data_IF_993195507818
#
_entry.id   IF_993195507818
#
_cell.length_a   1.000
_cell.length_b   1.000
_cell.length_c   1.000
_cell.angle_alpha   90.00
_cell.angle_beta   90.00
_cell.angle_gamma   90.00
#
_symmetry.space_group_name_H-M   'P 1'
#
loop_
_entity.id
_entity.type
_entity.pdbx_description
1 polymer ?
#
# COMPACT_ATOMS: atom_id res chain seq x y z
N UNK A 1 23.11 -14.54 9.10
CA UNK A 1 23.87 -14.36 10.90
C UNK A 1 22.11 -13.50 11.35
N UNK A 2 21.27 -13.30 11.81
CA UNK A 2 20.74 -12.42 12.18
C UNK A 2 21.52 -11.22 13.25
N UNK A 3 21.17 -9.92 12.63
CA UNK A 3 22.46 -8.79 13.65
C UNK A 3 22.07 -8.74 15.27
N UNK A 4 23.08 -9.07 15.80
CA UNK A 4 22.55 -9.19 17.56
C UNK A 4 21.45 -7.54 17.33
N UNK A 5 20.43 -7.99 18.53
CA UNK A 5 19.34 -6.50 18.44
C UNK A 5 20.20 -5.19 19.48
N UNK A 6 20.78 -6.03 20.24
CA UNK A 6 21.51 -5.23 20.63
C UNK A 6 22.73 -4.15 19.84
N UNK A 7 23.30 -5.13 19.14
CA UNK A 7 24.53 -4.18 18.31
C UNK A 7 23.77 -3.32 17.00
N UNK A 8 22.21 -3.73 16.89
CA UNK A 8 21.54 -2.87 15.95
C UNK A 8 21.63 -1.17 16.62
N UNK A 9 20.41 -1.99 17.91
CA UNK A 9 20.45 -0.75 18.77
C UNK A 9 21.85 0.30 18.79
N UNK A 10 22.71 -0.37 19.05
CA UNK A 10 23.86 0.58 19.54
C UNK A 10 24.30 1.27 18.47
N UNK A 11 24.29 0.74 16.88
CA UNK A 11 25.21 1.55 15.83
C UNK A 11 24.00 2.06 14.79
N UNK A 12 23.25 1.10 14.38
CA UNK A 12 21.81 1.74 13.48
C UNK A 12 22.03 2.91 12.39
N UNK A 13 22.00 4.02 13.99
CA UNK A 13 21.92 5.23 13.04
C UNK A 13 23.29 6.32 13.03
N UNK A 14 24.21 5.37 13.50
CA UNK A 14 25.71 6.01 13.61
C UNK A 14 26.14 5.48 12.07
N UNK A 15 25.81 4.16 11.87
CA UNK A 15 26.05 3.63 10.75
C UNK A 15 25.41 4.02 9.69
N UNK A 16 24.45 4.30 9.68
CA UNK A 16 23.61 5.06 8.37
C UNK A 16 23.94 6.87 8.41
N UNK A 17 24.37 7.30 9.39
CA UNK A 17 24.93 8.75 9.33
C UNK A 17 26.27 8.72 8.27
N UNK A 18 27.15 7.68 9.01
CA UNK A 18 28.46 7.49 7.94
C UNK A 18 28.20 7.00 6.65
N UNK A 19 27.51 6.76 6.29
CA UNK A 19 27.45 5.96 5.06
C UNK A 19 26.24 6.57 4.22
N UNK A 20 25.09 7.25 4.45
CA UNK A 20 24.56 8.05 3.94
C UNK A 20 25.18 9.48 3.80
N UNK A 21 25.14 10.53 5.13
CA UNK A 21 25.47 11.49 4.98
C UNK A 21 26.96 12.06 5.36
N UNK A 22 27.56 11.47 5.92
CA UNK A 22 28.90 11.10 5.49
C UNK A 22 29.90 10.66 4.02
N UNK A 23 29.14 10.33 3.84
CA UNK A 23 29.86 9.56 2.28
C UNK A 23 31.15 8.41 2.67
N UNK A 24 31.12 7.76 3.83
CA UNK A 24 32.27 7.08 4.11
C UNK A 24 31.40 5.60 3.35
N UNK A 25 32.52 4.67 3.24
CA UNK A 25 32.63 3.55 2.62
C UNK A 25 32.31 2.76 3.89
N UNK A 26 31.96 1.31 3.19
CA UNK A 26 31.39 0.70 4.49
C UNK A 26 32.55 -0.19 4.80
N UNK A 27 33.60 -0.34 4.77
CA UNK A 27 35.30 -0.94 5.00
C UNK A 27 35.58 0.58 6.25
N UNK A 28 35.48 1.85 6.07
CA UNK A 28 36.22 2.74 6.37
C UNK A 28 34.70 2.65 7.77
N UNK A 29 33.78 2.41 8.10
CA UNK A 29 32.85 2.33 8.72
C UNK A 29 33.17 1.28 9.62
N UNK A 30 33.33 -0.15 9.22
CA UNK A 30 33.67 -0.85 9.97
C UNK A 30 35.16 -0.89 10.41
N UNK A 31 36.00 -0.06 10.56
CA UNK A 31 37.43 -0.24 10.91
C UNK A 31 37.21 0.82 11.93
N UNK A 32 36.20 2.12 11.71
CA UNK A 32 36.57 3.30 12.47
C UNK A 32 35.48 2.43 13.74
N UNK A 33 34.18 1.61 13.66
CA UNK A 33 33.41 1.13 14.69
C UNK A 33 33.88 -0.58 15.15
N UNK A 34 35.05 -1.03 15.17
CA UNK A 34 35.51 -1.92 15.59
C UNK A 34 34.88 -3.20 14.99
N UNK A 35 34.07 -2.94 13.72
CA UNK A 35 33.00 -4.40 13.16
C UNK A 35 33.47 -4.99 12.33
N UNK A 36 32.92 -6.10 11.60
CA UNK A 36 33.26 -6.48 10.35
C UNK A 36 32.61 -5.49 9.70
N UNK A 37 32.97 -5.47 8.32
CA UNK A 37 32.15 -5.45 6.98
C UNK A 37 30.47 -5.64 6.76
N UNK A 38 30.29 -7.05 7.21
CA UNK A 38 29.68 -8.16 6.69
C UNK A 38 28.36 -7.53 7.57
N UNK A 39 28.96 -7.14 9.11
CA UNK A 39 28.00 -6.69 10.02
C UNK A 39 27.65 -4.63 9.89
N UNK A 40 28.68 -4.35 8.91
CA UNK A 40 27.95 -2.84 8.41
C UNK A 40 26.82 -3.15 7.43
N UNK A 41 27.24 -3.90 6.35
CA UNK A 41 25.96 -4.28 5.47
C UNK A 41 24.85 -4.43 6.11
N UNK A 42 24.90 -5.28 7.29
CA UNK A 42 23.51 -6.07 7.13
C UNK A 42 22.71 -4.78 8.16
N UNK A 43 23.50 -4.20 9.23
CA UNK A 43 23.20 -2.98 10.02
C UNK A 43 22.51 -2.27 8.41
N UNK A 44 23.08 -1.37 7.74
CA UNK A 44 22.67 -0.62 6.55
C UNK A 44 21.21 -1.04 5.94
N UNK A 45 21.59 -2.69 5.85
CA UNK A 45 20.14 -3.11 4.87
C UNK A 45 19.39 -3.07 6.04
N UNK A 46 19.64 -3.35 7.26
CA UNK A 46 17.92 -3.85 8.58
C UNK A 46 17.81 -2.10 8.78
N UNK A 47 18.35 -0.98 8.46
CA UNK A 47 18.11 0.09 8.32
C UNK A 47 17.05 1.13 7.65
N UNK A 48 17.51 0.29 6.33
CA UNK A 48 16.54 0.79 5.42
C UNK A 48 15.58 -0.29 5.31
N UNK A 49 15.32 -1.30 5.89
CA UNK A 49 14.25 -2.55 6.11
C UNK A 49 13.05 -2.01 6.86
N UNK A 50 13.68 -1.39 8.14
CA UNK A 50 12.92 -1.08 9.04
C UNK A 50 12.22 -0.37 8.96
N UNK A 51 12.62 0.92 8.61
CA UNK A 51 12.88 2.40 8.24
C UNK A 51 13.46 3.41 8.56
N UNK A 52 14.76 3.01 9.63
CA UNK A 52 15.30 4.14 11.01
C UNK A 52 16.13 4.72 9.74
N UNK A 53 16.25 4.32 8.69
CA UNK A 53 16.63 5.07 7.35
C UNK A 53 15.73 5.21 6.02
N UNK A 54 15.04 6.50 5.59
CA UNK A 54 14.81 6.43 4.58
C UNK A 54 15.43 7.54 3.77
N UNK A 55 15.14 7.88 2.34
CA UNK A 55 15.66 7.98 1.28
C UNK A 55 15.28 8.49 0.30
N UNK A 56 14.62 10.10 0.55
CA UNK A 56 14.11 11.06 -0.57
C UNK A 56 14.96 11.13 -1.51
N UNK A 57 14.81 11.18 -2.59
CA UNK A 57 15.31 11.41 -4.29
C UNK A 57 14.24 12.40 -4.89
N UNK A 58 15.02 14.13 -4.68
CA UNK A 58 14.39 14.85 -5.13
C UNK A 58 15.18 15.50 -6.61
N UNK A 59 14.28 15.52 -7.72
CA UNK A 59 14.56 15.68 -9.15
C UNK A 59 13.39 15.22 -10.42
N UNK A 60 13.39 15.69 -10.89
CA UNK A 60 12.30 15.58 -12.11
C UNK A 60 13.56 14.30 -12.91
N UNK A 61 13.14 13.13 -13.24
CA UNK A 61 13.62 12.55 -14.72
C UNK A 61 12.43 12.93 -15.08
N UNK A 62 12.86 13.44 -16.70
CA UNK A 62 12.19 14.25 -17.86
C UNK A 62 11.32 12.88 -18.62
N UNK A 63 11.57 11.72 -18.81
CA UNK A 63 10.56 11.09 -18.82
C UNK A 63 9.88 10.26 -18.86
N UNK A 64 9.99 10.23 -17.03
CA UNK A 64 9.15 9.85 -16.51
C UNK A 64 7.74 10.94 -16.36
N UNK A 65 8.51 11.79 -16.30
CA UNK A 65 7.53 13.32 -15.89
C UNK A 65 6.03 13.67 -17.51
N UNK A 66 6.84 12.88 -18.16
CA UNK A 66 6.23 12.80 -19.23
C UNK A 66 5.10 11.94 -19.20
N UNK A 67 5.78 11.12 -19.14
CA UNK A 67 4.83 9.56 -19.27
C UNK A 67 3.20 9.56 -18.10
N UNK A 68 4.02 10.97 -16.60
CA UNK A 68 2.30 10.91 -15.81
C UNK A 68 2.05 11.83 -16.54
N UNK A 69 2.19 13.44 -17.07
CA UNK A 69 1.29 13.92 -17.64
C UNK A 69 0.53 13.34 -18.87
N UNK A 70 1.45 12.44 -19.56
CA UNK A 70 0.27 11.82 -20.73
C UNK A 70 -0.72 10.99 -20.01
N UNK A 71 -0.30 10.29 -18.63
CA UNK A 71 -1.41 9.22 -18.78
C UNK A 71 -2.36 10.23 -18.22
N UNK A 72 -2.01 11.69 -16.93
CA UNK A 72 -2.85 12.30 -16.64
C UNK A 72 -4.32 12.80 -17.62
N UNK A 73 -3.27 13.30 -18.71
CA UNK A 73 -4.64 13.48 -20.22
C UNK A 73 -5.64 12.33 -20.56
N UNK A 74 -4.61 11.41 -20.58
CA UNK A 74 -5.51 10.75 -21.76
C UNK A 74 -6.24 9.99 -20.28
N UNK A 75 -6.40 9.67 -19.43
CA UNK A 75 -6.88 8.90 -18.39
C UNK A 75 -8.27 9.52 -17.47
N UNK A 76 -7.97 10.89 -17.72
CA UNK A 76 -8.87 12.33 -16.65
C UNK A 76 -8.04 11.99 -15.32
N UNK A 77 -6.64 11.47 -15.10
CA UNK A 77 -6.32 11.03 -13.52
C UNK A 77 -5.51 12.82 -12.81
N UNK A 78 -6.83 12.55 -11.85
CA UNK A 78 -6.07 13.63 -10.85
C UNK A 78 -4.60 14.17 -10.69
N UNK A 79 -4.11 13.09 -10.14
CA UNK A 79 -2.34 12.95 -10.03
C UNK A 79 -1.95 11.41 -10.69
N UNK A 80 -0.52 11.04 -10.93
CA UNK A 80 0.27 10.04 -11.39
C UNK A 80 1.45 10.22 -11.02
N UNK A 81 1.96 9.17 -10.11
CA UNK A 81 3.29 9.49 -9.83
C UNK A 81 4.30 7.44 -11.05
N UNK A 82 5.02 8.11 -11.12
CA UNK A 82 5.71 6.98 -11.89
C UNK A 82 7.08 6.66 -11.27
N UNK A 83 7.39 5.82 -10.67
CA UNK A 83 8.68 4.89 -10.34
C UNK A 83 9.53 3.98 -11.46
N UNK A 84 10.82 4.72 -11.39
CA UNK A 84 11.75 3.70 -12.71
C UNK A 84 11.11 2.53 -12.40
N UNK A 85 11.69 2.03 -13.86
CA UNK A 85 11.88 0.37 -13.49
C UNK A 85 12.54 -0.32 -12.86
N UNK A 86 11.98 -1.02 -12.32
CA UNK A 86 13.26 -2.02 -11.48
C UNK A 86 12.42 -3.51 -11.19
N UNK A 87 13.81 -4.24 -10.73
CA UNK A 87 13.21 -5.69 -10.71
C UNK A 87 11.61 -6.02 -9.95
N UNK A 88 11.15 -7.16 -10.62
CA UNK A 88 9.81 -7.68 -10.04
C UNK A 88 9.42 -8.18 -8.75
N UNK A 89 10.61 -8.48 -8.18
CA UNK A 89 10.60 -8.75 -6.82
C UNK A 89 10.82 -7.47 -5.83
N UNK A 90 10.91 -6.19 -5.96
CA UNK A 90 11.10 -5.23 -5.32
C UNK A 90 9.86 -4.37 -5.77
N UNK A 91 9.23 -4.82 -6.83
CA UNK A 91 8.16 -3.76 -7.47
C UNK A 91 7.38 -3.05 -6.20
N UNK A 92 6.56 -4.16 -5.56
CA UNK A 92 5.45 -4.25 -4.63
C UNK A 92 6.35 -3.06 -3.58
N UNK A 93 7.65 -3.13 -3.14
CA UNK A 93 8.08 -2.40 -1.90
C UNK A 93 8.50 -1.14 -2.67
N UNK A 94 8.86 -0.79 -3.54
CA UNK A 94 9.41 0.60 -4.36
C UNK A 94 7.61 1.10 -4.33
N UNK A 95 6.89 0.38 -4.77
CA UNK A 95 5.34 0.98 -4.87
C UNK A 95 4.97 1.82 -3.46
N UNK A 96 5.27 0.98 -2.59
CA UNK A 96 5.01 1.30 -0.78
C UNK A 96 5.54 2.72 -0.89
N UNK A 97 7.08 2.67 -1.24
CA UNK A 97 8.37 3.54 -0.92
C UNK A 97 7.51 4.87 -1.45
N UNK A 98 7.12 4.82 -2.72
CA UNK A 98 6.03 6.31 -3.42
C UNK A 98 4.83 6.59 -2.79
N UNK A 99 4.38 5.58 -2.35
CA UNK A 99 2.85 6.18 -1.93
C UNK A 99 2.74 6.43 -0.58
N UNK A 100 3.90 6.26 0.36
CA UNK A 100 4.27 6.70 1.71
C UNK A 100 5.16 8.33 0.88
N UNK A 101 5.92 8.16 -0.06
CA UNK A 101 6.51 9.67 -0.48
C UNK A 101 4.65 10.82 -0.53
N UNK A 102 4.63 10.27 -1.54
CA UNK A 102 2.95 10.90 -2.07
C UNK A 102 2.08 11.27 -0.85
N UNK A 103 2.18 10.66 0.16
CA UNK A 103 1.02 10.83 1.02
C UNK A 103 2.12 11.88 2.10
N UNK A 104 3.40 11.83 2.16
CA UNK A 104 4.02 13.01 2.94
C UNK A 104 3.80 14.56 2.09
N UNK A 105 3.65 14.36 0.82
CA UNK A 105 3.85 15.58 -0.08
C UNK A 105 2.17 16.28 -0.44
N UNK A 106 0.98 15.08 -0.02
CA UNK A 106 -0.33 15.42 -0.01
C UNK A 106 -0.96 16.72 1.45
N UNK A 107 -0.54 16.19 2.46
CA UNK A 107 -0.81 16.85 3.48
C UNK A 107 -0.13 18.39 3.84
N UNK A 108 -1.05 18.78 4.18
CA UNK A 108 -0.79 20.38 4.28
C UNK A 108 -0.62 20.22 6.39
N UNK A 109 -0.11 21.43 6.81
CA UNK A 109 0.06 20.57 8.20
C UNK A 109 -1.13 21.17 9.14
N UNK A 110 -2.39 20.91 8.31
CA UNK A 110 -3.47 20.72 9.43
C UNK A 110 -3.71 18.92 9.45
N UNK A 111 -3.32 17.94 8.68
CA UNK A 111 -3.11 16.56 8.72
C UNK A 111 -4.70 16.23 8.00
N UNK A 112 -5.04 15.12 7.66
CA UNK A 112 -6.17 14.47 7.51
C UNK A 112 -6.66 13.22 8.05
N UNK A 113 -7.51 12.74 7.16
CA UNK A 113 -8.18 10.61 7.56
C UNK A 113 -7.50 10.35 6.38
N UNK A 114 -6.98 9.85 6.53
CA UNK A 114 -6.33 8.65 5.53
C UNK A 114 -6.86 7.00 5.79
N UNK A 115 -7.80 6.52 4.60
CA UNK A 115 -7.90 5.58 4.43
C UNK A 115 -7.32 4.39 3.92
N UNK A 116 -6.69 3.24 4.72
CA UNK A 116 -5.99 2.26 3.91
C UNK A 116 -6.40 1.00 3.52
N UNK A 117 -6.95 0.97 2.50
CA UNK A 117 -6.90 -0.43 1.85
C UNK A 117 -6.25 -1.50 1.83
N UNK A 118 -6.56 -2.69 1.41
CA UNK A 118 -6.24 -4.25 1.59
C UNK A 118 -4.95 -4.28 0.82
N UNK A 119 -3.94 -5.13 1.50
CA UNK A 119 -3.13 -5.58 0.69
C UNK A 119 -1.10 -5.46 0.83
N UNK A 120 -0.55 -6.04 0.85
CA UNK A 120 1.23 -5.96 1.00
C UNK A 120 1.51 -4.48 0.82
N UNK A 121 1.19 -4.25 -0.51
CA UNK A 121 1.67 -2.76 -1.15
C UNK A 121 1.38 -1.53 -0.41
N UNK A 122 -0.37 -1.32 -0.18
CA UNK A 122 -0.42 -0.44 0.81
C UNK A 122 -0.59 -0.37 2.50
N UNK A 123 -0.03 -1.56 3.22
CA UNK A 123 0.47 -1.94 4.65
C UNK A 123 2.04 -1.38 4.18
N UNK A 124 2.68 -1.82 3.69
CA UNK A 124 3.86 -1.18 3.71
C UNK A 124 3.83 0.08 3.28
N UNK A 125 3.11 1.16 2.97
CA UNK A 125 3.11 2.56 2.81
C UNK A 125 3.09 3.26 4.43
N UNK A 126 2.76 2.83 5.45
CA UNK A 126 2.67 3.18 7.34
C UNK A 126 4.46 2.74 7.44
N UNK A 127 4.74 1.98 6.87
CA UNK A 127 6.01 1.23 6.90
C UNK A 127 6.96 2.42 6.74
N UNK A 128 7.34 2.78 5.19
CA UNK A 128 7.75 4.09 4.84
C UNK A 128 7.92 4.90 5.19
N UNK A 129 7.10 5.64 5.82
CA UNK A 129 7.04 6.66 6.29
C UNK A 129 8.02 7.36 6.99
N UNK A 130 8.80 8.42 6.03
CA UNK A 130 9.74 9.01 7.00
C UNK A 130 10.00 10.39 7.88
N UNK A 131 8.72 11.37 7.30
CA UNK A 131 8.66 11.97 7.55
C UNK A 131 7.19 11.77 8.76
N UNK A 132 7.36 12.68 10.35
CA UNK A 132 6.31 13.06 10.85
C UNK A 132 5.43 13.75 10.65
N UNK A 133 4.50 12.93 10.03
CA UNK A 133 2.86 13.66 9.31
C UNK A 133 2.56 14.84 10.33
N UNK A 134 1.45 15.61 10.17
CA UNK A 134 0.97 16.61 10.62
C UNK A 134 -0.01 15.94 11.75
N UNK A 135 0.28 16.31 13.46
CA UNK A 135 -0.22 15.57 14.08
C UNK A 135 -1.36 15.13 14.51
N UNK A 136 -2.53 15.67 13.50
CA UNK A 136 -4.06 15.62 13.46
C UNK A 136 -4.00 14.26 12.88
N UNK A 137 -2.95 13.94 11.73
CA UNK A 137 -3.74 12.70 11.30
C UNK A 137 -3.84 11.62 11.59
N UNK A 138 -4.80 10.93 10.84
CA UNK A 138 -5.44 9.68 11.73
C UNK A 138 -5.83 8.31 9.97
N UNK A 139 -5.66 7.37 10.54
CA UNK A 139 -5.34 6.29 9.79
C UNK A 139 -6.92 5.48 9.67
N UNK A 140 -7.49 5.06 9.09
CA UNK A 140 -8.92 4.16 9.28
C UNK A 140 -8.38 3.01 7.73
N UNK A 141 -8.49 1.69 8.46
CA UNK A 141 -9.02 0.44 7.17
C UNK A 141 -10.52 0.73 6.72
N UNK A 142 -10.06 0.25 4.98
CA UNK A 142 -11.26 0.75 4.41
C UNK A 142 -11.80 -0.92 4.60
N UNK A 143 -11.62 -2.13 5.08
CA UNK A 143 -11.79 -3.25 4.96
C UNK A 143 -11.74 -4.41 6.06
N UNK A 144 -12.55 -4.91 6.26
CA UNK A 144 -12.30 -5.72 7.79
C UNK A 144 -11.06 -6.70 7.28
N UNK A 145 -10.66 -7.61 8.13
CA UNK A 145 -9.49 -8.76 8.14
C UNK A 145 -8.68 -8.80 9.01
N UNK A 146 -8.65 -7.46 9.61
CA UNK A 146 -7.26 -6.75 11.36
C UNK A 146 -6.38 -7.41 10.86
N UNK A 147 -5.63 -8.60 10.54
CA UNK A 147 -4.57 -9.40 10.52
C UNK A 147 -4.02 -8.77 9.40
N UNK A 148 -3.85 -8.44 8.69
CA UNK A 148 -3.35 -7.80 7.15
C UNK A 148 -2.96 -6.66 6.86
N UNK A 149 -3.69 -6.31 8.08
CA UNK A 149 -2.66 -4.73 8.54
C UNK A 149 -2.16 -4.89 9.63
N UNK A 150 -2.15 -5.93 10.65
CA UNK A 150 -1.11 -6.62 11.51
C UNK A 150 0.43 -7.10 10.87
N UNK A 151 0.91 -6.65 10.37
CA UNK A 151 2.24 -6.98 9.90
C UNK A 151 3.13 -8.19 11.43
N UNK A 152 3.07 -9.31 10.45
CA UNK A 152 3.11 -10.18 11.78
C UNK A 152 5.21 -9.51 12.09
N UNK A 153 5.33 -9.53 13.42
CA UNK A 153 6.54 -9.20 13.78
C UNK A 153 7.48 -8.31 12.95
N UNK A 154 7.67 -7.23 12.87
CA UNK A 154 8.58 -6.55 13.13
C UNK A 154 8.92 -6.46 14.40
N UNK A 155 10.22 -6.75 15.29
CA UNK A 155 10.77 -6.25 16.40
C UNK A 155 11.48 -5.02 16.09
N UNK A 156 11.33 -3.52 16.48
CA UNK A 156 12.15 -2.29 16.44
C UNK A 156 11.48 -1.05 15.58
N UNK A 157 10.42 -1.16 15.25
CA UNK A 157 9.46 0.09 14.67
C UNK A 157 8.91 0.87 15.96
N UNK A 158 9.00 2.28 15.19
CA UNK A 158 8.12 3.03 15.48
C UNK A 158 7.02 3.49 15.13
N UNK A 159 6.47 1.96 14.22
CA UNK A 159 5.28 2.28 13.37
C UNK A 159 5.00 0.78 13.32
N UNK A 160 4.87 0.22 14.65
CA UNK A 160 3.66 -1.42 14.16
C UNK A 160 2.61 -1.23 14.17
N UNK A 161 1.63 -1.34 12.89
CA UNK A 161 0.61 -1.23 12.52
C UNK A 161 -0.51 -1.45 13.83
N UNK A 162 -0.87 -1.57 14.78
CA UNK A 162 -1.81 -1.19 16.30
C UNK A 162 -0.85 -0.80 17.28
N UNK A 163 0.83 -0.83 18.01
CA UNK A 163 1.33 -0.27 18.46
C UNK A 163 2.60 0.91 18.24
N UNK A 164 2.21 1.54 17.33
CA UNK A 164 3.69 2.31 16.86
C UNK A 164 3.30 3.85 16.45
N UNK A 165 1.72 3.43 15.93
CA UNK A 165 1.48 4.87 15.07
C UNK A 165 1.69 5.80 16.08
N UNK A 166 2.61 7.09 15.69
CA UNK A 166 2.48 8.20 15.98
C UNK A 166 1.15 9.13 16.08
N UNK A 167 0.10 8.48 15.29
CA UNK A 167 -1.38 8.57 14.81
C UNK A 167 -2.34 7.76 15.25
N UNK A 168 -3.51 8.20 15.36
CA UNK A 168 -5.08 7.30 15.90
C UNK A 168 -4.87 6.31 14.43
N UNK A 169 -5.05 5.35 14.99
CA UNK A 169 -5.32 4.72 14.17
C UNK A 169 -6.71 3.43 13.98
N UNK A 170 -7.79 3.48 13.50
CA UNK A 170 -9.17 2.77 13.80
C UNK A 170 -9.41 1.77 12.66
N UNK A 171 -8.95 0.86 13.30
CA UNK A 171 -9.32 -1.12 12.41
C UNK A 171 -10.98 -1.10 12.39
N UNK A 172 -11.11 -1.87 11.25
CA UNK A 172 -12.83 -2.39 11.29
C UNK A 172 -12.50 -3.59 12.16
N UNK A 173 -12.95 -4.04 13.45
CA UNK A 173 -13.01 -5.25 14.31
C UNK A 173 -13.97 -6.04 13.45
N UNK A 174 -13.61 -5.92 12.05
CA UNK A 174 -13.94 -7.58 12.07
C UNK A 174 -13.18 -8.23 10.69
N UNK A 175 -13.91 -10.22 10.79
CA UNK A 175 -12.97 -10.54 8.82
C UNK A 175 -13.31 -9.51 7.57
N UNK A 176 -12.31 -9.77 7.00
CA UNK A 176 -12.99 -9.18 5.36
C UNK A 176 -14.02 -10.23 4.73
N UNK A 177 -14.45 -11.31 4.63
CA UNK A 177 -15.01 -12.28 4.39
C UNK A 177 -15.58 -13.00 5.57
N UNK A 178 -17.28 -13.23 5.38
CA UNK A 178 -18.39 -13.53 6.65
C UNK A 178 -18.63 -14.90 6.29
N UNK A 179 -18.95 -16.03 6.63
CA UNK A 179 -19.36 -17.30 5.94
C UNK A 179 -21.15 -16.95 5.83
N UNK A 180 -21.60 -16.29 6.00
CA UNK A 180 -23.35 -15.47 5.72
C UNK A 180 -23.58 -14.44 5.27
N UNK A 181 -24.37 -13.97 4.13
CA UNK A 181 -24.47 -12.63 4.04
C UNK A 181 -25.51 -12.83 5.38
N UNK A 182 -26.09 -12.60 6.52
CA UNK A 182 -27.03 -12.31 7.29
C UNK A 182 -26.07 -12.11 8.28
N UNK A 183 -24.95 -13.18 8.42
CA UNK A 183 -23.52 -12.56 9.32
C UNK A 183 -23.18 -11.06 8.81
N UNK A 184 -22.75 -10.83 7.99
CA UNK A 184 -22.01 -9.66 7.12
C UNK A 184 -23.47 -8.57 7.99
N UNK A 185 -24.53 -8.78 7.57
CA UNK A 185 -25.48 -7.57 7.62
C UNK A 185 -25.71 -7.23 9.15
N UNK A 186 -25.77 -8.18 10.08
CA UNK A 186 -25.75 -8.26 11.77
C UNK A 186 -24.14 -7.45 11.59
N UNK A 187 -23.04 -7.95 11.57
CA UNK A 187 -21.96 -7.21 11.98
C UNK A 187 -21.82 -5.88 11.35
N UNK A 188 -22.27 -5.20 10.54
CA UNK A 188 -22.81 -4.22 9.59
C UNK A 188 -23.37 -3.19 10.49
N UNK A 189 -24.25 -3.74 11.00
CA UNK A 189 -25.32 -2.87 11.97
C UNK A 189 -24.32 -2.78 13.80
N UNK A 190 -23.67 -3.52 14.01
CA UNK A 190 -22.76 -3.00 15.37
C UNK A 190 -22.44 -1.70 15.31
N UNK A 191 -22.71 -1.07 16.42
CA UNK A 191 -21.94 0.11 16.54
C UNK A 191 -20.64 0.85 15.41
N UNK A 192 -20.29 -0.13 16.77
CA UNK A 192 -18.75 0.26 16.30
C UNK A 192 -17.74 0.18 14.60
N UNK A 193 -18.60 -0.98 14.78
CA UNK A 193 -18.56 -1.22 13.40
C UNK A 193 -18.83 -0.19 12.31
N UNK A 194 -19.95 0.32 12.21
CA UNK A 194 -20.69 1.48 11.75
C UNK A 194 -20.03 2.94 11.70
N UNK A 195 -19.77 3.04 12.94
CA UNK A 195 -18.42 4.16 13.70
C UNK A 195 -17.37 4.15 12.62
N UNK A 196 -16.04 2.87 12.18
CA UNK A 196 -15.65 2.79 11.59
C UNK A 196 -15.70 3.05 10.67
N UNK A 197 -16.80 2.28 9.48
CA UNK A 197 -17.50 2.39 8.14
C UNK A 197 -17.49 3.64 7.91
N UNK A 198 -18.40 4.29 8.59
CA UNK A 198 -18.45 6.13 8.68
C UNK A 198 -17.57 6.82 8.23
N UNK A 199 -16.41 6.86 9.58
CA UNK A 199 -15.24 7.69 9.15
C UNK A 199 -14.56 7.26 7.86
N UNK A 200 -14.69 5.94 7.65
CA UNK A 200 -13.43 4.89 6.44
C UNK A 200 -14.38 5.86 4.97
N UNK A 201 -15.32 5.71 5.07
CA UNK A 201 -16.02 7.37 4.13
C UNK A 201 -15.83 8.22 3.65
N UNK A 202 -15.71 8.85 5.16
CA UNK A 202 -15.02 10.44 5.03
C UNK A 202 -13.57 10.69 4.74
N UNK A 203 -12.66 9.52 4.29
CA UNK A 203 -11.31 9.67 4.51
C UNK A 203 -11.10 10.74 3.67
N UNK A 204 -9.98 11.46 3.98
CA UNK A 204 -9.56 12.85 3.00
C UNK A 204 -9.18 12.02 1.46
N UNK A 205 -8.31 11.05 2.06
CA UNK A 205 -7.38 10.22 0.64
C UNK A 205 -7.66 9.10 1.38
N UNK A 206 -8.05 7.89 0.27
CA UNK A 206 -8.20 6.40 0.24
C UNK A 206 -6.90 6.12 -0.44
N UNK A 207 -6.10 4.99 0.06
CA UNK A 207 -4.95 4.35 -0.87
C UNK A 207 -5.64 2.75 -0.56
N UNK A 208 -5.41 2.89 -1.96
CA UNK A 208 -5.83 1.62 -2.40
C UNK A 208 -5.10 0.45 -3.08
N UNK A 209 -4.92 -1.06 -2.55
CA UNK A 209 -4.37 -1.55 -3.76
C UNK A 209 -5.19 -1.98 -5.05
N UNK A 210 -4.71 -2.16 -6.12
CA UNK A 210 -5.28 -2.87 -6.98
C UNK A 210 -4.68 -4.23 -7.70
N UNK A 211 -5.68 -5.46 -7.27
CA UNK A 211 -5.76 -6.95 -7.42
C UNK A 211 -5.88 -7.33 -9.03
N UNK A 212 -5.07 -8.35 -9.18
CA UNK A 212 -5.22 -8.91 -10.19
C UNK A 212 -5.73 -10.67 -10.22
N UNK A 213 -6.41 -11.28 -11.24
CA UNK A 213 -6.94 -12.59 -10.76
C UNK A 213 -5.83 -13.45 -11.05
N UNK A 214 -4.95 -13.67 -10.27
CA UNK A 214 -3.62 -14.66 -10.62
C UNK A 214 -3.61 -15.40 -9.40
N UNK A 215 -3.42 -17.03 -9.89
CA UNK A 215 -3.46 -18.18 -8.65
C UNK A 215 -2.98 -17.98 -7.69
N UNK A 216 -1.28 -17.19 -7.69
CA UNK A 216 -0.84 -16.49 -6.32
C UNK A 216 -1.26 -15.37 -5.67
N UNK A 217 -2.82 -14.93 -5.88
CA UNK A 217 -3.28 -13.68 -5.31
C UNK A 217 -3.07 -13.93 -3.87
N UNK A 218 -2.73 -13.00 -3.06
CA UNK A 218 -2.92 -12.66 -1.72
C UNK A 218 -4.36 -13.64 -1.36
N UNK A 219 -5.47 -13.06 -2.33
CA UNK A 219 -7.02 -13.91 -2.17
C UNK A 219 -7.09 -15.30 -1.49
N UNK A 220 -6.35 -16.10 -2.87
CA UNK A 220 -5.95 -17.57 -2.84
C UNK A 220 -5.48 -17.79 -1.62
N UNK A 221 -4.19 -17.30 -1.45
CA UNK A 221 -3.10 -17.40 -0.44
C UNK A 221 -3.94 -17.27 1.24
N UNK A 222 -4.98 -16.43 1.52
CA UNK A 222 -5.70 -16.18 2.00
C UNK A 222 -6.87 -17.29 2.53
N UNK A 223 -6.85 -17.91 1.36
CA UNK A 223 -8.43 -19.03 1.33
C UNK A 223 -9.68 -18.41 0.88
N UNK A 224 -9.56 -17.02 0.82
CA UNK A 224 -10.57 -16.21 -0.23
C UNK A 224 -11.66 -16.91 -1.20
N UNK A 225 -10.72 -17.53 -1.75
CA UNK A 225 -10.59 -18.25 -3.21
C UNK A 225 -10.07 -19.45 -3.61
N UNK A 226 -10.60 -20.04 -4.44
CA UNK A 226 -9.56 -21.56 -5.12
C UNK A 226 -9.28 -20.56 -6.26
N UNK A 227 -8.23 -21.46 -7.13
CA UNK A 227 -7.59 -21.14 -8.34
C UNK A 227 -9.15 -21.41 -9.35
N UNK A 228 -9.52 -22.36 -8.99
CA UNK A 228 -10.70 -22.57 -9.88
C UNK A 228 -12.28 -21.59 -10.12
N UNK A 229 -12.35 -21.09 -9.18
CA UNK A 229 -13.18 -19.90 -9.13
C UNK A 229 -12.38 -18.53 -9.46
N UNK A 230 -11.16 -18.42 -9.19
CA UNK A 230 -11.02 -17.31 -10.17
C UNK A 230 -11.07 -17.23 -11.96
N UNK A 231 -11.05 -18.59 -12.36
CA UNK A 231 -10.40 -18.96 -13.58
C UNK A 231 -12.41 -18.39 -14.00
N UNK A 232 -13.18 -19.38 -13.27
CA UNK A 232 -14.15 -18.72 -13.49
C UNK A 232 -14.67 -17.47 -13.76
N UNK A 233 -14.40 -16.46 -12.84
CA UNK A 233 -14.52 -15.47 -12.80
C UNK A 233 -14.13 -14.67 -13.92
N UNK A 234 -12.50 -14.76 -14.24
CA UNK A 234 -12.06 -14.29 -15.41
C UNK A 234 -12.66 -14.81 -16.49
N UNK A 235 -13.81 -15.89 -16.65
CA UNK A 235 -14.73 -15.94 -17.86
C UNK A 235 -15.96 -15.39 -18.00
N UNK A 236 -16.47 -14.79 -16.45
CA UNK A 236 -17.10 -13.79 -16.06
C UNK A 236 -17.08 -12.08 -16.64
N UNK A 237 -15.62 -11.91 -16.86
CA UNK A 237 -14.78 -10.92 -17.30
C UNK A 237 -14.65 -9.88 -15.97
N UNK A 238 -14.66 -10.58 -15.06
CA UNK A 238 -13.25 -9.61 -14.24
C UNK A 238 -11.90 -9.62 -14.94
N UNK A 239 -11.54 -8.55 -14.15
CA UNK A 239 -9.91 -8.12 -14.79
C UNK A 239 -9.36 -7.79 -13.83
N UNK A 240 -9.94 -7.51 -12.46
CA UNK A 240 -9.23 -7.00 -11.69
C UNK A 240 -10.10 -7.34 -10.38
N UNK A 241 -9.65 -7.09 -8.85
CA UNK A 241 -10.43 -6.40 -7.28
C UNK A 241 -9.29 -5.28 -6.58
N UNK A 242 -10.85 -5.30 -5.77
CA UNK A 242 -10.43 -3.96 -4.69
C UNK A 242 -10.86 -4.64 -3.58
N UNK A 243 -10.44 -5.07 -2.90
CA UNK A 243 -11.11 -4.82 -1.27
C UNK A 243 -12.33 -6.47 -1.23
N UNK A 244 -11.63 -7.38 -2.21
CA UNK A 244 -12.67 -8.81 -2.59
C UNK A 244 -13.97 -8.04 -3.50
N UNK A 245 -13.95 -6.97 -3.85
CA UNK A 245 -14.77 -6.52 -4.93
C UNK A 245 -13.96 -6.92 -6.52
N UNK A 246 -14.82 -7.77 -7.14
CA UNK A 246 -14.57 -7.82 -8.43
C UNK A 246 -14.90 -6.85 -9.60
N UNK A 247 -14.68 -6.19 -10.52
CA UNK A 247 -14.78 -5.65 -11.97
C UNK A 247 -14.78 -5.93 -12.86
N UNK A 248 -15.25 -5.27 -14.11
CA UNK A 248 -14.65 -6.09 -15.25
C UNK A 248 -13.56 -5.02 -16.14
N UNK A 249 -13.65 -4.81 -17.21
CA UNK A 249 -12.71 -4.12 -17.88
C UNK A 249 -13.63 -2.60 -17.97
N UNK A 250 -14.95 -2.20 -18.02
CA UNK A 250 -15.42 -0.96 -17.90
C UNK A 250 -15.45 -0.44 -16.27
N UNK A 251 -15.07 -1.05 -15.40
CA UNK A 251 -14.73 -1.01 -14.16
C UNK A 251 -15.52 -0.61 -13.41
N UNK A 252 -16.95 -1.09 -13.86
CA UNK A 252 -18.22 -1.72 -13.48
C UNK A 252 -18.12 -3.38 -12.75
N UNK A 253 -18.53 -3.09 -11.10
CA UNK A 253 -18.77 -4.06 -10.35
C UNK A 253 -19.67 -5.45 -10.46
N UNK A 254 -19.02 -6.67 -10.83
CA UNK A 254 -19.86 -7.83 -10.70
C UNK A 254 -21.04 -8.47 -9.77
N UNK A 255 -21.77 -8.61 -10.05
CA UNK A 255 -22.70 -8.86 -9.53
C UNK A 255 -22.29 -10.81 -8.77
N UNK A 256 -21.87 -10.86 -7.96
CA UNK A 256 -21.66 -11.53 -6.79
C UNK A 256 -22.04 -12.29 -6.29
N UNK A 257 -22.27 -12.97 -5.13
CA UNK A 257 -23.21 -13.63 -3.90
C UNK A 257 -21.58 -13.04 -2.98
N UNK A 258 -20.71 -13.31 -3.38
CA UNK A 258 -19.47 -13.42 -2.42
C UNK A 258 -19.00 -12.01 -1.73
N UNK A 259 -20.16 -10.90 -2.79
CA UNK A 259 -19.90 -9.29 -2.89
C UNK A 259 -20.93 -9.20 -1.23
N UNK A 260 -21.69 -10.22 -0.94
CA UNK A 260 -22.59 -9.62 -0.15
C UNK A 260 -22.17 -10.24 1.29
N UNK A 261 -21.04 -11.14 1.27
CA UNK A 261 -20.42 -11.64 2.75
C UNK A 261 -18.79 -10.33 2.93
N UNK A 262 -18.79 -9.27 2.08
CA UNK A 262 -17.56 -9.01 2.42
C UNK A 262 -18.22 -7.44 3.36
N UNK A 263 -17.61 -7.21 4.16
CA UNK A 263 -17.39 -6.32 4.92
C UNK A 263 -16.31 -5.08 4.61
N UNK A 264 -16.59 -4.42 3.78
CA UNK A 264 -15.81 -3.21 3.24
C UNK A 264 -16.45 -2.00 2.80
N UNK A 265 -15.59 -0.73 3.16
CA UNK A 265 -15.99 0.31 1.65
C UNK A 265 -16.45 -0.27 -0.16
N UNK A 266 -17.78 -0.39 -0.37
CA UNK A 266 -17.75 -1.22 -1.34
C UNK A 266 -17.40 0.16 -2.58
N UNK A 267 -16.59 -0.61 -3.76
CA UNK A 267 -15.94 0.01 -4.87
C UNK A 267 -17.04 1.04 -5.33
N UNK A 268 -18.44 1.00 -5.56
CA UNK A 268 -19.05 1.99 -6.08
C UNK A 268 -19.59 3.45 -4.93
N UNK A 269 -18.83 3.21 -3.44
CA UNK A 269 -18.56 4.09 -2.46
C UNK A 269 -17.06 4.90 -2.63
N UNK A 270 -16.50 4.13 -2.82
CA UNK A 270 -14.87 4.47 -2.84
C UNK A 270 -15.05 5.30 -4.41
N UNK A 271 -15.62 5.05 -5.91
CA UNK A 271 -15.95 6.19 -6.70
C UNK A 271 -16.44 7.22 -6.51
N UNK A 272 -16.91 7.32 -5.01
CA UNK A 272 -17.72 8.81 -4.59
C UNK A 272 -17.00 9.43 -3.36
N UNK A 273 -15.59 8.86 -3.02
CA UNK A 273 -15.03 9.22 -2.04
C UNK A 273 -13.91 10.12 -1.99
N UNK A 274 -13.58 11.21 -1.28
CA UNK A 274 -13.14 12.62 -2.01
C UNK A 274 -11.75 12.43 -2.98
N UNK A 275 -10.98 11.26 -2.71
CA UNK A 275 -9.77 11.13 -3.44
C UNK A 275 -8.95 9.41 -3.41
N UNK A 276 -9.11 8.89 -3.96
CA UNK A 276 -9.06 7.59 -4.44
C UNK A 276 -7.76 7.39 -4.94
N UNK A 277 -6.52 6.54 -4.45
CA UNK A 277 -5.46 6.52 -4.95
C UNK A 277 -5.17 5.06 -5.20
N UNK A 278 -4.94 4.75 -6.59
CA UNK A 278 -4.75 3.24 -6.76
C UNK A 278 -3.19 3.29 -7.09
N UNK A 279 -2.66 2.15 -6.00
CA UNK A 279 -1.19 1.47 -6.11
C UNK A 279 -1.06 0.09 -7.08
N UNK A 280 -0.34 -0.02 -7.74
CA UNK A 280 -0.37 -1.02 -8.75
C UNK A 280 0.48 -0.72 -9.60
N UNK A 281 1.46 -1.97 -9.94
CA UNK A 281 2.15 -2.15 -10.97
C UNK A 281 2.74 -3.69 -11.41
N UNK A 282 3.31 -3.36 -12.69
CA UNK A 282 3.34 -5.16 -13.11
C UNK A 282 2.98 -5.33 -14.45
N UNK A 283 3.33 -6.09 -14.83
CA UNK A 283 2.55 -6.71 -16.39
C UNK A 283 1.27 -7.54 -16.25
N UNK A 284 1.38 -7.88 -14.79
CA UNK A 284 0.15 -8.72 -14.56
C UNK A 284 -1.05 -8.05 -14.27
N UNK A 285 -0.81 -6.75 -13.81
CA UNK A 285 -2.04 -6.02 -13.64
C UNK A 285 -2.49 -5.14 -14.36
N UNK A 286 -2.17 -5.16 -15.48
CA UNK A 286 -2.23 -3.48 -16.88
C UNK A 286 -4.08 -4.29 -16.52
N UNK A 287 -4.21 -4.66 -17.27
CA UNK A 287 -6.62 -4.73 -17.40
C UNK A 287 -7.03 -4.57 -16.02
N UNK A 288 -6.17 -5.00 -14.95
CA UNK A 288 -7.04 -4.48 -13.75
C UNK A 288 -6.64 -2.78 -13.33
N UNK A 289 -5.45 -2.68 -13.73
CA UNK A 289 -5.26 -0.93 -13.49
C UNK A 289 -5.88 -0.53 -14.70
N UNK A 290 -6.28 -0.62 -15.78
CA UNK A 290 -7.25 0.12 -17.07
C UNK A 290 -8.35 -0.14 -16.63
N UNK A 291 -9.53 -1.05 -15.83
CA UNK A 291 -10.48 -1.24 -15.51
C UNK A 291 -10.77 -0.47 -14.33
N UNK A 292 -10.02 -0.30 -13.51
CA UNK A 292 -10.27 0.94 -12.72
C UNK A 292 -10.28 2.18 -12.83
N UNK A 293 -9.27 2.35 -13.81
CA UNK A 293 -9.21 4.05 -14.20
C UNK A 293 -10.65 3.93 -15.26
N UNK A 294 -10.58 3.10 -16.21
CA UNK A 294 -12.01 3.35 -16.76
C UNK A 294 -13.45 3.45 -15.93
N UNK A 295 -13.11 2.63 -15.34
CA UNK A 295 -14.65 2.77 -14.07
C UNK A 295 -14.72 4.14 -13.24
N UNK A 296 -13.89 4.66 -13.09
CA UNK A 296 -13.63 6.17 -12.59
C UNK A 296 -13.10 5.17 -10.79
N UNK A 297 -12.85 4.43 -10.21
CA UNK A 297 -13.01 3.86 -9.25
C UNK A 297 -11.61 4.34 -8.05
N UNK A 298 -10.58 4.84 -9.44
CA UNK A 298 -9.18 5.55 -8.36
C UNK A 298 -9.43 7.10 -9.34
N UNK A 299 -8.87 8.25 -8.65
CA UNK A 299 -9.17 9.13 -9.15
C UNK A 299 -7.15 9.17 -9.24
N UNK A 300 -6.50 9.14 -8.83
CA UNK A 300 -5.08 8.82 -9.32
C UNK A 300 -4.44 7.61 -9.02
N UNK A 301 -3.11 7.87 -9.77
CA UNK A 301 -2.39 6.07 -9.58
C UNK A 301 -0.48 6.77 -9.48
N UNK A 302 -0.28 5.53 -8.86
CA UNK A 302 1.03 5.27 -8.25
C UNK A 302 1.46 4.30 -9.09
N UNK A 303 2.25 4.07 -10.20
CA UNK A 303 2.71 2.67 -10.73
C UNK A 303 4.25 2.65 -11.13
N UNK A 304 4.60 2.17 -12.34
CA UNK A 304 6.45 1.42 -12.64
C UNK A 304 5.89 2.15 -14.07
N UNK A 305 7.41 2.50 -14.36
CA UNK A 305 7.54 2.96 -15.94
C UNK A 305 7.14 1.64 -16.58
N UNK A 306 7.52 0.42 -16.28
CA UNK A 306 6.57 -0.43 -17.81
C UNK A 306 4.92 -0.35 -17.62
N UNK A 307 4.56 -0.52 -16.73
CA UNK A 307 2.97 -0.47 -16.53
C UNK A 307 2.31 1.05 -17.33
N UNK A 308 3.19 2.11 -17.05
CA UNK A 308 2.76 3.20 -17.36
C UNK A 308 2.72 3.58 -18.77
N UNK A 309 3.79 2.86 -19.57
CA UNK A 309 4.50 2.62 -20.95
C UNK A 309 3.20 1.97 -21.91
N UNK A 310 2.48 1.14 -20.94
CA UNK A 310 1.64 -0.11 -21.54
C UNK A 310 0.13 1.19 -21.35
N UNK A 311 -0.23 1.60 -20.75
CA UNK A 311 -1.07 2.60 -20.45
C UNK A 311 -1.78 3.29 -21.27
N UNK A 312 -0.28 4.26 -21.94
CA UNK A 312 -0.39 5.06 -23.03
C UNK A 312 -1.38 4.39 -24.27
#
# INVERSE_FOLDING_TARGET
MKVSEKDYQLYSSRVAWYYFKAGMTQAEIAEKLGLNRSRVINILNEARRDGTVSIHVQGKDAKLAKLEEALKKIWNLREVMVIPKVADKQLKENLSIAGAHFLETCFDQRGGLVGLGWGHTVSGITMYLSRILPGKTEFVTLCGGVTQYLAESRTGNVGAPLSGFYYPFHALPTPLLLSTKSLCENLLNETEVQTVMEKALHSDIALVGIGALMPNSEFVRFGYRSTEELKTLKKEGAVGEMHGEYFDKSGEVLNLEHHDRLVTVKLGQLKKMKHVIGIAGGSEKLEAIRGAISGGIIHSLITDETSAQKLI
#
